data_IF_122369565206
#
_entry.id   IF_122369565206
#
_cell.length_a   1.000
_cell.length_b   1.000
_cell.length_c   1.000
_cell.angle_alpha   90.00
_cell.angle_beta   90.00
_cell.angle_gamma   90.00
#
_symmetry.space_group_name_H-M   'P 1'
#
loop_
_entity.id
_entity.type
_entity.pdbx_description
1 polymer ?
#
# COMPACT_ATOMS: atom_id res chain seq x y z
N UNK A 1 -8.69 23.24 3.90
CA UNK A 1 -9.20 21.63 4.17
C UNK A 1 -8.44 21.26 2.89
N UNK A 2 -9.14 21.50 1.97
CA UNK A 2 -8.11 21.39 0.74
C UNK A 2 -7.02 21.21 0.54
N UNK A 3 -6.55 22.24 1.06
CA UNK A 3 -5.22 22.24 0.82
C UNK A 3 -4.29 21.78 1.79
N UNK A 4 -4.67 21.55 3.11
CA UNK A 4 -3.88 20.67 3.71
C UNK A 4 -4.03 19.18 2.91
N UNK A 5 -5.06 18.86 1.98
CA UNK A 5 -4.57 17.41 1.86
C UNK A 5 -4.05 17.29 0.75
N UNK A 6 -4.04 18.87 -0.40
CA UNK A 6 -3.19 18.45 -1.35
C UNK A 6 -1.24 18.56 -0.43
N UNK A 7 -0.84 19.24 0.37
CA UNK A 7 -0.15 19.07 0.76
C UNK A 7 0.71 17.53 1.29
N UNK A 8 -0.11 16.80 2.49
CA UNK A 8 -0.26 15.66 2.62
C UNK A 8 0.12 14.79 1.79
N UNK A 9 -0.98 14.86 0.13
CA UNK A 9 -0.38 14.11 -1.03
C UNK A 9 0.80 14.62 -1.49
N UNK A 10 1.10 15.74 -2.18
CA UNK A 10 2.27 16.19 -2.17
C UNK A 10 3.24 15.33 -1.81
N UNK A 11 3.54 15.34 -0.41
CA UNK A 11 4.54 14.97 0.35
C UNK A 11 4.79 13.54 0.06
N UNK A 12 3.80 12.79 0.26
CA UNK A 12 3.69 11.70 0.67
C UNK A 12 4.21 10.56 -0.71
N UNK A 13 3.25 11.46 -1.86
CA UNK A 13 3.85 10.80 -3.18
C UNK A 13 5.40 11.16 -3.53
N UNK A 14 5.97 12.14 -2.83
CA UNK A 14 7.52 12.44 -3.36
C UNK A 14 7.63 11.47 -1.92
N UNK A 15 7.75 11.33 -0.74
CA UNK A 15 8.66 10.90 -0.24
C UNK A 15 8.69 9.10 -0.49
N UNK A 16 7.77 8.91 -1.24
CA UNK A 16 7.63 7.19 -1.50
C UNK A 16 8.73 7.09 -2.53
N UNK A 17 8.59 8.23 -4.01
CA UNK A 17 8.97 8.10 -4.80
C UNK A 17 10.25 8.16 -4.31
N UNK A 18 11.23 9.22 -3.58
CA UNK A 18 12.12 9.08 -2.84
C UNK A 18 12.85 8.18 -2.45
N UNK A 19 12.04 7.25 -1.74
CA UNK A 19 12.34 5.98 -1.00
C UNK A 19 12.53 4.52 -2.29
N UNK A 20 11.86 4.96 -3.05
CA UNK A 20 11.89 3.75 -4.62
C UNK A 20 12.64 4.37 -5.58
N UNK A 21 13.10 5.21 -5.38
CA UNK A 21 14.76 5.87 -6.30
C UNK A 21 13.93 5.92 -7.81
N UNK A 22 12.58 6.88 -7.40
CA UNK A 22 11.76 7.01 -8.97
C UNK A 22 12.17 8.29 -9.54
N UNK A 23 11.78 8.80 -10.10
CA UNK A 23 11.25 10.11 -10.91
C UNK A 23 10.24 10.10 -11.42
N UNK A 24 9.84 11.57 -11.80
CA UNK A 24 8.19 11.93 -12.40
C UNK A 24 8.33 10.78 -13.78
N UNK A 25 9.39 10.89 -14.49
CA UNK A 25 9.10 10.20 -15.70
C UNK A 25 8.73 8.85 -15.06
N UNK A 26 9.49 7.98 -14.66
CA UNK A 26 9.45 6.64 -14.33
C UNK A 26 8.19 6.29 -13.49
N UNK A 27 7.80 7.25 -12.70
CA UNK A 27 6.27 6.95 -12.25
C UNK A 27 5.48 7.09 -12.99
N UNK A 28 5.40 8.09 -14.16
CA UNK A 28 4.52 8.31 -14.86
C UNK A 28 4.40 7.06 -16.03
N UNK A 29 5.65 6.31 -16.22
CA UNK A 29 5.93 4.77 -17.07
C UNK A 29 5.02 3.98 -16.17
N UNK A 30 5.24 4.06 -14.62
CA UNK A 30 4.81 2.94 -14.12
C UNK A 30 3.65 2.99 -14.22
N UNK A 31 2.55 3.90 -13.79
CA UNK A 31 1.85 4.27 -13.38
C UNK A 31 0.32 4.51 -14.46
N UNK A 32 1.22 4.90 -15.80
CA UNK A 32 0.35 5.10 -16.88
C UNK A 32 -0.27 6.48 -16.41
N UNK A 33 0.14 7.26 -15.65
CA UNK A 33 -0.62 8.54 -15.38
C UNK A 33 0.56 9.67 -15.72
N UNK A 34 -0.03 10.27 -16.64
CA UNK A 34 0.88 11.75 -17.76
C UNK A 34 1.56 12.44 -16.60
N UNK A 35 3.15 13.15 -16.81
CA UNK A 35 3.79 13.71 -15.83
C UNK A 35 3.10 14.52 -15.50
N UNK A 36 2.30 15.31 -16.55
CA UNK A 36 1.54 16.41 -16.46
C UNK A 36 0.77 16.53 -14.80
N UNK A 37 -0.03 15.11 -14.96
CA UNK A 37 -0.54 15.04 -13.56
C UNK A 37 -0.05 14.86 -12.46
N UNK A 38 1.20 14.45 -12.85
CA UNK A 38 1.73 13.99 -11.40
C UNK A 38 2.63 15.79 -10.97
N UNK A 39 2.97 16.32 -12.09
CA UNK A 39 3.52 17.10 -11.55
C UNK A 39 2.91 18.44 -11.04
N UNK A 40 1.08 18.31 -11.55
CA UNK A 40 0.50 19.16 -10.62
C UNK A 40 0.13 18.60 -9.13
N UNK A 41 0.43 17.68 -9.04
CA UNK A 41 -0.27 16.72 -7.40
C UNK A 41 0.93 16.76 -6.95
N UNK A 42 2.22 16.74 -6.97
CA UNK A 42 3.34 17.03 -6.56
C UNK A 42 3.99 18.07 -6.04
N UNK A 43 3.47 19.27 -7.16
CA UNK A 43 3.34 20.63 -6.54
C UNK A 43 2.36 21.26 -5.97
N UNK A 44 1.07 20.54 -5.19
CA UNK A 44 0.01 21.32 -4.69
C UNK A 44 -0.53 21.62 -5.44
N UNK A 45 -0.64 21.61 -6.66
CA UNK A 45 -1.96 22.82 -7.95
C UNK A 45 -2.95 21.69 -7.67
N UNK A 46 -3.14 20.37 -7.65
CA UNK A 46 -4.41 19.74 -8.15
C UNK A 46 -4.46 18.51 -7.34
N UNK A 47 -5.55 18.07 -7.17
CA UNK A 47 -5.87 16.46 -7.05
C UNK A 47 -6.06 15.43 -8.05
N UNK A 48 -5.59 14.04 -8.23
CA UNK A 48 -5.80 13.76 -9.36
C UNK A 48 -7.59 12.62 -8.85
N UNK A 49 -7.70 12.42 -10.44
CA UNK A 49 -8.84 11.55 -10.22
C UNK A 49 -8.86 10.39 -9.15
N UNK A 50 -9.70 10.06 -8.73
CA UNK A 50 -9.85 8.64 -8.35
C UNK A 50 -8.87 7.64 -8.94
N UNK A 51 -9.04 7.65 -9.93
CA UNK A 51 -8.76 6.28 -11.06
C UNK A 51 -7.18 6.53 -11.25
N UNK A 52 -6.37 7.99 -11.41
CA UNK A 52 -5.13 8.72 -11.57
C UNK A 52 -4.55 8.03 -9.96
N UNK A 53 -4.84 8.10 -8.51
CA UNK A 53 -4.40 8.19 -7.57
C UNK A 53 -4.15 6.99 -7.32
N UNK A 54 -5.14 5.92 -7.52
CA UNK A 54 -5.33 4.16 -7.82
C UNK A 54 -3.73 3.63 -7.94
N UNK A 55 -4.07 4.35 -9.16
CA UNK A 55 -2.61 3.75 -10.67
C UNK A 55 -1.13 4.33 -10.41
N UNK A 56 -1.40 5.50 -9.35
CA UNK A 56 0.07 6.35 -8.79
C UNK A 56 0.00 4.99 -7.42
N UNK A 57 -0.60 5.14 -6.26
CA UNK A 57 -0.54 4.59 -5.29
C UNK A 57 -0.11 3.01 -5.66
N UNK A 58 0.08 2.23 -6.67
CA UNK A 58 0.10 1.07 -7.31
C UNK A 58 1.50 1.26 -7.39
N UNK A 59 1.63 2.03 -8.40
CA UNK A 59 2.95 2.38 -8.78
C UNK A 59 3.83 2.63 -7.74
N UNK A 60 3.48 3.29 -6.57
CA UNK A 60 4.16 4.12 -5.50
C UNK A 60 4.71 2.22 -4.54
N UNK A 61 3.68 1.05 -4.70
CA UNK A 61 3.62 0.12 -3.96
C UNK A 61 3.23 0.76 -2.63
N UNK A 62 1.87 1.17 -2.66
CA UNK A 62 1.28 1.84 -1.12
C UNK A 62 -0.37 2.17 -1.84
N UNK A 63 -0.99 2.51 -0.81
CA UNK A 63 -2.48 2.52 -0.99
C UNK A 63 -3.04 4.40 -1.10
N UNK A 64 -4.11 4.97 -1.94
CA UNK A 64 -4.30 5.77 -1.71
C UNK A 64 -4.91 6.65 -0.61
N UNK A 65 -5.17 5.87 -0.13
CA UNK A 65 -5.80 6.21 1.95
C UNK A 65 -4.36 6.29 2.34
N UNK A 66 -3.40 5.98 2.16
CA UNK A 66 -2.04 6.51 2.91
C UNK A 66 -1.68 7.61 2.40
N UNK A 67 -1.79 8.38 1.20
CA UNK A 67 -0.92 8.87 0.21
C UNK A 67 -2.22 10.79 0.92
N UNK A 68 -3.50 9.47 0.61
CA UNK A 68 -4.42 11.31 0.72
C UNK A 68 -4.05 11.86 2.22
N UNK A 69 -3.52 10.78 3.53
CA UNK A 69 -2.94 10.93 5.01
C UNK A 69 -4.37 10.76 5.99
N UNK A 70 -5.48 9.85 5.04
CA UNK A 70 -6.50 8.92 5.80
C UNK A 70 -5.91 8.10 6.52
N UNK A 71 -5.20 7.15 6.18
CA UNK A 71 -4.52 6.04 7.00
C UNK A 71 -2.89 6.46 7.10
N UNK A 72 -2.54 5.85 8.20
CA UNK A 72 -0.64 5.74 8.60
C UNK A 72 0.09 4.44 7.94
N UNK A 73 -0.84 3.38 7.19
CA UNK A 73 -0.53 1.91 6.91
C UNK A 73 0.14 2.33 5.46
N UNK A 74 1.14 2.37 5.21
CA UNK A 74 2.10 2.76 4.38
C UNK A 74 2.07 1.28 3.09
N UNK A 75 1.94 0.33 3.31
CA UNK A 75 2.24 -1.12 2.91
C UNK A 75 1.20 -1.46 2.30
N UNK A 76 0.87 -1.76 0.63
CA UNK A 76 0.05 -2.09 0.45
C UNK A 76 -0.46 -3.94 1.00
N UNK A 77 -1.64 -4.51 1.32
CA UNK A 77 -1.12 -5.17 1.44
C UNK A 77 -2.32 -6.32 0.31
N UNK A 78 -1.40 -7.44 0.14
CA UNK A 78 -2.46 -8.78 -0.50
C UNK A 78 -2.49 -9.95 0.09
N UNK A 79 -3.77 -10.57 -0.42
CA UNK A 79 -3.81 -11.86 0.27
C UNK A 79 -2.70 -13.16 0.62
N UNK A 80 -1.61 -12.78 -0.88
CA UNK A 80 -0.63 -13.42 -0.45
C UNK A 80 0.65 -12.46 0.44
N UNK A 81 0.55 -11.67 0.25
CA UNK A 81 1.24 -11.51 1.43
C UNK A 81 1.05 -11.09 3.16
N UNK A 82 -1.08 -11.62 3.24
CA UNK A 82 -0.77 -11.95 4.60
C UNK A 82 -0.28 -13.35 4.62
N UNK A 83 -0.88 -14.43 3.73
CA UNK A 83 -0.71 -15.83 4.05
C UNK A 83 1.01 -15.92 4.29
N UNK A 84 1.47 -15.41 3.51
CA UNK A 84 3.30 -14.96 3.70
C UNK A 84 3.36 -14.97 4.97
N UNK A 85 2.93 -13.75 5.84
CA UNK A 85 3.21 -13.55 7.38
C UNK A 85 2.52 -14.00 7.80
N UNK A 86 1.34 -15.46 7.97
CA UNK A 86 1.03 -16.32 8.46
C UNK A 86 1.88 -17.51 8.68
N UNK A 87 2.52 -17.51 6.97
CA UNK A 87 3.19 -18.74 7.49
C UNK A 87 4.55 -18.59 8.18
N UNK A 88 5.08 -17.46 8.06
CA UNK A 88 6.44 -17.04 9.05
C UNK A 88 6.57 -17.12 10.25
N UNK A 89 5.09 -16.46 10.80
CA UNK A 89 4.99 -17.04 12.22
C UNK A 89 4.59 -18.62 12.68
N UNK A 90 4.19 -19.05 11.74
CA UNK A 90 4.00 -20.78 12.13
C UNK A 90 5.01 -21.45 12.24
N UNK A 91 5.89 -20.77 11.67
CA UNK A 91 7.30 -21.46 11.28
C UNK A 91 8.16 -21.42 12.63
N UNK A 92 7.76 -20.44 13.23
CA UNK A 92 8.68 -19.78 14.81
C UNK A 92 7.48 -20.84 15.65
N UNK A 93 6.90 -21.86 15.63
CA UNK A 93 6.49 -22.55 16.71
C UNK A 93 7.13 -23.54 16.48
N UNK A 94 6.75 -24.13 17.93
CA UNK A 94 7.66 -25.66 17.82
C UNK A 94 6.73 -26.57 17.38
N UNK A 95 7.09 -27.64 16.79
CA UNK A 95 6.41 -28.84 16.28
C UNK A 95 4.71 -28.99 17.20
N UNK A 96 4.98 -29.33 18.40
CA UNK A 96 3.81 -29.69 19.08
C UNK A 96 2.57 -28.26 19.31
N UNK A 97 3.33 -27.28 18.33
CA UNK A 97 2.79 -25.50 18.78
C UNK A 97 1.73 -25.77 17.83
N UNK A 98 2.72 -25.56 16.34
CA UNK A 98 2.20 -26.38 15.19
C UNK A 98 0.74 -27.07 14.96
N UNK A 99 1.26 -28.55 15.26
CA UNK A 99 -0.02 -29.08 15.51
C UNK A 99 -1.25 -28.95 16.43
N UNK A 100 -1.00 -27.90 17.06
CA UNK A 100 -2.26 -27.79 18.07
C UNK A 100 -2.81 -26.69 17.12
N UNK A 101 -2.37 -25.82 16.71
CA UNK A 101 -2.26 -24.88 15.83
C UNK A 101 -3.10 -25.17 14.51
N UNK A 102 -2.81 -26.27 13.41
CA UNK A 102 -3.32 -26.43 12.68
C UNK A 102 -4.67 -27.62 13.30
N UNK A 103 -4.54 -28.16 14.24
CA UNK A 103 -5.59 -28.85 14.80
C UNK A 103 -6.76 -27.72 14.56
N UNK A 104 -6.38 -26.62 15.16
CA UNK A 104 -7.84 -25.66 15.71
C UNK A 104 -8.14 -25.26 14.18
N UNK A 105 -7.31 -25.06 13.36
CA UNK A 105 -7.29 -24.51 12.28
C UNK A 105 -8.43 -25.17 11.27
N UNK A 106 -8.23 -26.83 11.21
CA UNK A 106 -8.54 -27.41 10.13
C UNK A 106 -9.68 -27.83 10.95
N UNK A 107 -10.20 -28.08 11.81
CA UNK A 107 -11.01 -28.72 12.53
C UNK A 107 -12.29 -27.04 12.70
N UNK A 108 -13.43 -27.46 12.01
CA UNK A 108 -14.76 -26.88 11.69
C UNK A 108 -14.75 -26.79 13.28
N UNK A 109 -15.09 -25.42 13.51
CA UNK A 109 -15.45 -25.43 14.98
C UNK A 109 -16.83 -25.11 15.54
N UNK A 110 -17.81 -25.55 14.45
CA UNK A 110 -18.96 -26.25 14.09
C UNK A 110 -19.19 -27.56 14.51
N UNK A 111 -18.15 -28.28 14.64
CA UNK A 111 -18.49 -29.62 14.62
C UNK A 111 -18.41 -29.56 15.88
N UNK A 112 -17.90 -28.94 17.34
CA UNK A 112 -18.15 -28.98 18.79
C UNK A 112 -18.83 -30.22 18.75
#
# INVERSE_FOLDING_TARGET
MDKNKKAILAQRVKERMSMLGMNALQLSEKSGVSQSIISRLTNEKAFPSAGNLEKIAMALDTTGSYLLGDSEICERRSLDEIKNKVRGQLEELTVEEKAELAWFILTPVNKK
#
